data_IF_878743079642
#
_entry.id   IF_878743079642
#
_cell.length_a   1.000
_cell.length_b   1.000
_cell.length_c   1.000
_cell.angle_alpha   90.00
_cell.angle_beta   90.00
_cell.angle_gamma   90.00
#
_symmetry.space_group_name_H-M   'P 1'
#
loop_
_entity.id
_entity.type
_entity.pdbx_description
1 polymer ?
#
# COMPACT_ATOMS: atom_id res chain seq x y z
N UNK A 1 -3.85 0.13 -11.03
CA UNK A 1 -3.40 1.44 -11.67
C UNK A 1 -3.48 1.23 -12.77
N UNK A 2 -2.64 0.53 -13.60
CA UNK A 2 -2.07 -0.34 -14.66
C UNK A 2 -3.79 -0.11 -15.86
N UNK A 3 -4.57 -0.43 -15.18
CA UNK A 3 -5.79 -0.79 -15.69
C UNK A 3 -6.51 0.66 -15.74
N UNK A 4 -6.66 1.30 -14.58
CA UNK A 4 -7.00 2.73 -14.58
C UNK A 4 -6.38 3.65 -15.99
N UNK A 5 -5.24 3.68 -16.25
CA UNK A 5 -4.20 3.99 -16.92
C UNK A 5 -4.82 4.08 -18.84
N UNK A 6 -5.25 1.93 -18.52
CA UNK A 6 -5.90 2.00 -20.03
C UNK A 6 -6.80 2.69 -20.23
N UNK A 7 -7.92 2.01 -19.42
CA UNK A 7 -9.17 3.05 -19.43
C UNK A 7 -9.00 4.66 -20.33
N UNK A 8 -8.14 5.51 -18.91
CA UNK A 8 -8.11 6.56 -19.48
C UNK A 8 -8.11 7.17 -20.90
N UNK A 9 -7.22 6.05 -21.10
CA UNK A 9 -6.42 5.90 -22.60
C UNK A 9 -7.25 5.66 -24.07
N UNK A 10 -8.18 4.62 -23.80
CA UNK A 10 -9.03 4.14 -24.45
C UNK A 10 -10.22 4.72 -24.79
N UNK A 11 -10.71 5.11 -23.50
CA UNK A 11 -12.24 5.56 -23.68
C UNK A 11 -12.26 6.94 -23.55
N UNK A 12 -13.29 7.78 -24.21
CA UNK A 12 -13.45 9.32 -24.31
C UNK A 12 -14.04 9.97 -23.16
N UNK A 13 -14.00 11.06 -22.60
CA UNK A 13 -14.28 11.89 -22.01
C UNK A 13 -13.71 11.94 -20.78
N UNK A 14 -12.29 11.77 -20.42
CA UNK A 14 -11.03 11.78 -19.70
C UNK A 14 -10.43 13.62 -19.62
N UNK A 15 -10.62 13.70 -20.78
CA UNK A 15 -9.78 15.17 -21.13
C UNK A 15 -9.94 16.13 -19.88
N UNK A 16 -8.69 16.92 -19.70
CA UNK A 16 -8.29 18.10 -18.94
C UNK A 16 -9.30 17.46 -17.39
N UNK A 17 -9.03 16.22 -17.14
CA UNK A 17 -9.23 15.82 -15.53
C UNK A 17 -8.26 15.57 -15.02
N UNK A 18 -8.26 15.17 -13.93
CA UNK A 18 -7.09 14.85 -12.81
C UNK A 18 -7.81 13.62 -11.89
N UNK A 19 -7.30 12.88 -11.67
CA UNK A 19 -8.05 11.73 -10.65
C UNK A 19 -6.64 11.12 -9.88
N UNK A 20 -7.54 10.95 -8.20
CA UNK A 20 -6.63 10.57 -7.06
C UNK A 20 -6.72 8.79 -7.21
N UNK A 21 -5.84 8.16 -8.08
CA UNK A 21 -5.95 6.47 -8.03
C UNK A 21 -5.75 6.17 -6.62
N UNK A 22 -6.37 6.16 -5.46
CA UNK A 22 -6.26 5.65 -4.20
C UNK A 22 -7.41 4.42 -3.97
N UNK A 23 -7.65 3.62 -2.70
CA UNK A 23 -8.10 2.69 -2.60
C UNK A 23 -9.37 3.61 -1.70
N UNK A 24 -10.64 2.94 -2.40
CA UNK A 24 -11.67 3.47 -1.36
C UNK A 24 -12.12 2.59 -0.12
N UNK A 25 -11.22 1.44 0.25
CA UNK A 25 -10.74 0.73 1.24
C UNK A 25 -9.29 0.37 1.87
N UNK A 26 -9.27 1.77 3.08
CA UNK A 26 -7.80 1.71 3.47
C UNK A 26 -7.85 0.74 4.36
N UNK A 27 -6.29 0.46 4.92
CA UNK A 27 -6.60 -0.36 5.67
C UNK A 27 -4.56 -0.28 6.61
N UNK A 28 -5.02 -0.06 7.91
CA UNK A 28 -3.47 -0.39 8.74
C UNK A 28 -2.85 -1.18 8.57
N UNK A 29 -1.68 -1.00 9.13
CA UNK A 29 -0.25 -2.37 9.05
C UNK A 29 -0.87 -3.73 10.30
N UNK A 30 -1.86 -3.07 11.29
CA UNK A 30 -2.37 -3.77 12.37
C UNK A 30 -3.60 -4.62 11.21
N UNK A 31 -4.09 -4.25 10.18
CA UNK A 31 -4.95 -5.02 9.32
C UNK A 31 -4.26 -6.18 8.39
N UNK A 32 -2.56 -5.49 7.98
CA UNK A 32 -2.34 -6.31 7.61
C UNK A 32 -1.48 -7.64 7.87
N UNK A 33 -1.27 -7.06 9.44
CA UNK A 33 -0.52 -8.08 9.77
C UNK A 33 -1.64 -9.54 10.26
N UNK A 34 -2.57 -8.98 10.49
CA UNK A 34 -3.85 -9.68 10.61
C UNK A 34 -4.32 -10.58 9.62
N UNK A 35 -4.33 -9.93 8.09
CA UNK A 35 -4.38 -10.87 7.07
C UNK A 35 -3.09 -11.74 6.97
N UNK A 36 -2.02 -11.38 7.23
CA UNK A 36 -0.57 -12.44 7.21
C UNK A 36 -1.37 -13.59 7.63
N UNK A 37 -1.55 -12.95 9.05
CA UNK A 37 -1.75 -14.24 10.12
C UNK A 37 -2.56 -15.30 9.51
N UNK A 38 -3.38 -15.06 9.04
CA UNK A 38 -4.73 -15.50 8.18
C UNK A 38 -4.20 -16.78 7.20
N UNK A 39 -3.62 -15.65 6.22
CA UNK A 39 -3.24 -16.48 4.92
C UNK A 39 -2.48 -17.58 5.78
N UNK A 40 -1.35 -17.11 6.49
CA UNK A 40 0.07 -18.06 6.51
C UNK A 40 -0.12 -18.93 7.79
N UNK A 41 -1.09 -18.74 8.01
CA UNK A 41 -1.41 -19.78 9.39
C UNK A 41 -0.53 -19.68 11.12
N UNK A 42 0.52 -18.82 10.66
CA UNK A 42 1.28 -17.82 11.63
C UNK A 42 1.13 -16.79 12.41
N UNK A 43 0.77 -16.71 14.00
CA UNK A 43 0.85 -15.28 14.12
C UNK A 43 2.04 -14.56 13.61
N UNK A 44 1.70 -13.59 13.30
CA UNK A 44 2.15 -12.15 13.02
C UNK A 44 1.37 -10.85 13.47
N UNK A 45 2.27 -9.72 14.07
CA UNK A 45 1.88 -8.47 15.11
C UNK A 45 2.79 -7.86 14.21
N UNK A 46 1.81 -6.46 13.70
CA UNK A 46 2.40 -5.31 13.92
C UNK A 46 2.94 -4.52 14.79
N UNK A 47 4.47 -4.29 15.05
CA UNK A 47 4.85 -3.17 16.15
C UNK A 47 5.01 -2.20 15.54
N UNK A 48 4.84 -1.42 16.29
CA UNK A 48 4.73 0.08 16.11
C UNK A 48 6.24 0.49 16.18
N UNK A 49 7.21 1.22 15.70
CA UNK A 49 8.83 1.46 16.19
C UNK A 49 8.96 3.20 15.42
N UNK A 50 9.93 3.38 15.91
CA UNK A 50 10.38 4.94 15.84
C UNK A 50 11.13 4.42 14.33
N UNK A 51 11.62 5.87 13.74
CA UNK A 51 12.01 6.13 11.91
C UNK A 51 13.34 5.39 12.02
N UNK A 52 14.45 5.98 13.29
CA UNK A 52 15.66 5.38 13.75
C UNK A 52 15.53 3.93 13.71
N UNK A 53 14.63 3.09 14.66
CA UNK A 53 14.81 1.28 14.92
C UNK A 53 14.14 1.04 13.25
N UNK A 54 13.29 1.46 12.96
CA UNK A 54 12.82 0.77 11.58
C UNK A 54 14.06 1.15 10.40
N UNK A 55 14.65 2.23 10.35
CA UNK A 55 15.81 2.49 10.22
C UNK A 55 16.97 1.31 9.64
N UNK A 56 17.53 1.78 11.23
CA UNK A 56 18.52 -0.01 11.63
C UNK A 56 18.45 -1.07 11.44
N UNK A 57 16.98 -1.52 11.58
CA UNK A 57 16.27 -2.76 11.04
C UNK A 57 16.53 -2.84 10.04
N UNK A 58 16.20 -2.16 9.00
CA UNK A 58 16.04 -2.25 7.60
C UNK A 58 17.69 -2.71 7.17
N UNK A 59 18.25 -2.03 7.73
CA UNK A 59 20.22 -1.92 7.42
C UNK A 59 20.95 -3.25 8.03
N UNK A 60 20.50 -3.44 8.86
CA UNK A 60 21.02 -4.54 9.53
C UNK A 60 20.25 -5.94 8.35
N UNK A 61 19.21 -5.89 7.54
CA UNK A 61 19.34 -7.28 6.74
C UNK A 61 19.31 -7.06 5.92
N UNK A 62 20.26 -6.35 5.14
CA UNK A 62 21.18 -5.79 3.96
C UNK A 62 20.68 -5.13 2.99
N UNK A 63 19.87 -3.82 3.57
CA UNK A 63 19.08 -2.85 2.89
C UNK A 63 20.34 -1.48 3.07
N UNK A 64 20.53 -1.24 2.01
CA UNK A 64 21.14 0.47 1.77
C UNK A 64 20.86 1.51 2.48
N UNK A 65 21.56 2.27 3.48
CA UNK A 65 21.38 3.41 4.06
C UNK A 65 20.14 3.81 3.25
N UNK A 66 20.64 4.66 2.41
CA UNK A 66 20.19 5.63 1.45
C UNK A 66 18.14 5.18 1.73
N UNK A 67 17.79 3.64 0.63
CA UNK A 67 16.80 2.73 0.93
C UNK A 67 15.98 2.51 2.38
N UNK A 68 16.50 2.62 3.37
CA UNK A 68 16.56 2.28 4.66
C UNK A 68 16.05 3.63 5.33
N UNK A 69 17.07 4.95 4.70
CA UNK A 69 15.97 6.29 5.45
C UNK A 69 14.88 6.39 4.48
N UNK A 70 15.04 6.00 3.28
CA UNK A 70 13.33 6.38 2.04
C UNK A 70 12.18 5.76 2.68
N UNK A 71 12.60 4.57 2.75
CA UNK A 71 11.33 3.24 3.60
C UNK A 71 11.49 3.96 5.38
N UNK A 72 11.68 3.82 5.50
CA UNK A 72 11.60 4.85 7.33
C UNK A 72 10.72 6.40 6.96
N UNK A 73 11.57 7.15 5.97
CA UNK A 73 10.21 8.30 5.65
C UNK A 73 8.84 8.02 5.17
N UNK A 74 8.84 7.06 4.52
CA UNK A 74 7.60 6.73 3.96
C UNK A 74 6.41 6.00 5.16
N UNK A 75 6.87 5.37 5.68
CA UNK A 75 6.45 4.67 7.18
C UNK A 75 6.19 6.02 7.86
N UNK A 76 7.11 7.12 7.58
CA UNK A 76 6.92 8.19 8.80
C UNK A 76 5.75 8.73 8.29
N UNK A 77 5.67 9.84 6.94
CA UNK A 77 4.48 10.18 6.35
C UNK A 77 3.01 9.42 6.51
N UNK A 78 2.81 7.75 6.65
CA UNK A 78 2.14 7.28 6.51
C UNK A 78 1.72 7.34 8.17
N UNK A 79 2.24 7.37 9.40
CA UNK A 79 1.99 7.50 10.19
C UNK A 79 1.72 9.05 10.62
N UNK A 80 1.98 9.89 9.81
CA UNK A 80 1.16 11.25 10.10
C UNK A 80 -0.37 11.57 9.25
N UNK A 81 -0.53 10.68 8.51
CA UNK A 81 -1.92 10.64 7.80
C UNK A 81 -1.75 10.94 6.56
N UNK A 82 -0.13 10.82 6.10
CA UNK A 82 0.18 11.27 4.17
C UNK A 82 -0.56 10.43 3.19
N UNK A 83 -1.22 9.40 3.79
CA UNK A 83 -2.00 8.41 2.85
C UNK A 83 -3.68 8.40 3.21
N UNK A 84 -4.27 9.29 3.86
CA UNK A 84 -5.95 9.12 4.33
C UNK A 84 -6.18 9.74 3.10
N UNK A 85 -5.75 9.62 1.67
CA UNK A 85 -6.97 9.89 1.15
C UNK A 85 -7.94 9.07 0.45
N UNK A 86 -9.13 9.51 0.63
CA UNK A 86 -10.29 8.37 0.24
C UNK A 86 -10.77 9.16 -1.17
N UNK A 87 -10.91 8.98 -2.57
CA UNK A 87 -11.73 9.33 -3.44
C UNK A 87 -12.67 7.90 -4.02
N UNK A 88 -13.83 7.92 -4.60
CA UNK A 88 -14.02 6.72 -5.57
C UNK A 88 -13.62 6.93 -7.02
N UNK A 89 -12.42 7.85 -7.23
CA UNK A 89 -11.64 8.14 -8.77
C UNK A 89 -11.56 6.47 -9.24
N UNK A 90 -10.64 5.78 -8.24
CA UNK A 90 -10.62 4.26 -8.98
C UNK A 90 -11.23 3.71 -9.20
N UNK A 91 -12.65 3.35 -8.06
CA UNK A 91 -13.70 2.38 -8.55
C UNK A 91 -14.31 2.88 -9.25
N UNK A 92 -14.48 4.01 -9.85
CA UNK A 92 -15.64 4.74 -11.23
C UNK A 92 -14.71 4.28 -12.37
N UNK A 93 -13.09 4.20 -12.14
CA UNK A 93 -12.59 4.40 -13.44
C UNK A 93 -12.57 2.26 -13.89
N UNK A 94 -12.24 1.70 -12.58
CA UNK A 94 -12.24 0.07 -13.39
C UNK A 94 -13.21 -0.59 -12.54
N UNK A 95 -14.54 0.02 -11.64
CA UNK A 95 -15.51 -0.66 -11.32
C UNK A 95 -14.99 -1.80 -10.14
N UNK A 96 -13.94 -2.39 -9.80
CA UNK A 96 -13.29 -2.96 -9.12
C UNK A 96 -11.95 -2.57 -8.26
N UNK A 97 -12.02 -2.97 -7.07
CA UNK A 97 -10.68 -3.15 -6.18
C UNK A 97 -10.29 -4.53 -5.54
N UNK A 98 -9.05 -4.81 -6.40
CA UNK A 98 -8.35 -5.77 -5.44
C UNK A 98 -8.26 -6.24 -4.17
N UNK A 99 -9.18 -6.84 -3.27
CA UNK A 99 -8.94 -7.05 -1.76
C UNK A 99 -7.46 -7.32 -0.96
N UNK A 100 -6.99 -6.53 0.04
CA UNK A 100 -5.74 -7.17 0.64
C UNK A 100 -5.41 -8.16 0.76
N UNK A 101 -6.80 -9.13 1.04
CA UNK A 101 -6.42 -10.37 1.59
C UNK A 101 -6.05 -11.16 -0.09
N UNK A 102 -6.27 -11.03 -0.76
CA UNK A 102 -6.02 -11.54 -2.23
C UNK A 102 -4.41 -11.52 -2.50
N UNK A 103 -4.17 -10.24 -2.43
CA UNK A 103 -2.77 -9.16 -2.79
C UNK A 103 -1.55 -10.27 -1.65
N UNK A 104 -2.28 -10.65 -0.45
CA UNK A 104 -1.48 -11.50 0.57
C UNK A 104 -0.99 -12.78 0.19
N UNK A 105 -2.33 -13.61 -0.72
CA UNK A 105 -2.47 -14.62 -0.97
C UNK A 105 -1.13 -14.76 -1.79
N UNK A 106 -1.64 -14.03 -3.39
CA UNK A 106 -0.53 -13.91 -3.68
C UNK A 106 0.82 -13.75 -3.81
N UNK A 107 1.29 -12.77 -2.62
CA UNK A 107 2.41 -12.52 -2.53
C UNK A 107 3.55 -13.69 -1.17
N UNK A 108 2.28 -14.41 -1.20
CA UNK A 108 2.95 -15.76 -0.54
C UNK A 108 3.03 -16.88 -0.82
N UNK A 109 2.53 -17.14 -2.20
CA UNK A 109 2.73 -18.40 -3.10
C UNK A 109 3.99 -17.85 -4.02
N UNK A 110 5.06 -17.64 -3.70
CA UNK A 110 6.18 -17.93 -4.00
C UNK A 110 6.93 -18.78 -3.48
#
# INVERSE_FOLDING_TARGET
MALAAATVLTEGGHENRGYNLVSNNPWSFDDLAQVISEVSGTPVIHQSVTFHEVKNALVQVGMSETYAAMTAGIYNTIAEGGMEKHTDDLHRLIGFETPIKEQVEKALQN
#
